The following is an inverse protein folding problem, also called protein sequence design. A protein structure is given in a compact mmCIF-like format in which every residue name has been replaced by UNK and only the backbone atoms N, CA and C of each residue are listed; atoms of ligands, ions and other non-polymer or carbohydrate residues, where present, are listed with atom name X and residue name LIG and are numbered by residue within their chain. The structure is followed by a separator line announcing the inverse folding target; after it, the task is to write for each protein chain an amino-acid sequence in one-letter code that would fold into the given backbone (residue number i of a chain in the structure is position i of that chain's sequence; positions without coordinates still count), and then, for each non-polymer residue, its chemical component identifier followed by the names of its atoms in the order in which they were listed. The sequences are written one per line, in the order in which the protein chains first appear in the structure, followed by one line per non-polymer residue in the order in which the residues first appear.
data_IF_578266301675
#
_entry.id   IF_578266301675
#
_cell.length_a   1.000
_cell.length_b   1.000
_cell.length_c   1.000
_cell.angle_alpha   90.00
_cell.angle_beta   90.00
_cell.angle_gamma   90.00
#
_symmetry.space_group_name_H-M   'P 1'
#
loop_
_entity.id
_entity.type
_entity.pdbx_description
1 polymer ?
#
# COMPACT_ATOMS: atom_id res chain seq x y z
N UNK A 1 19.42 26.05 -13.01
CA UNK A 1 18.45 25.12 -12.31
C UNK A 1 17.52 26.60 -11.72
N UNK A 2 16.86 25.94 -10.86
CA UNK A 2 16.05 26.42 -10.68
C UNK A 2 15.80 27.02 -9.08
N UNK A 3 16.89 27.37 -8.60
CA UNK A 3 17.92 27.86 -7.00
C UNK A 3 16.99 27.02 -6.16
N UNK A 4 16.59 25.67 -6.45
CA UNK A 4 16.09 24.65 -5.48
C UNK A 4 16.99 24.29 -4.28
N UNK A 5 16.99 25.69 -3.26
CA UNK A 5 17.94 25.20 -2.23
C UNK A 5 16.87 25.40 -1.18
N UNK A 6 16.69 24.26 0.10
CA UNK A 6 16.63 23.76 0.98
C UNK A 6 16.43 25.02 2.40
N UNK A 7 15.20 25.25 2.94
CA UNK A 7 15.75 26.01 3.57
C UNK A 7 15.86 25.30 5.19
N UNK A 8 16.20 26.40 6.52
CA UNK A 8 16.76 25.27 7.42
C UNK A 8 15.81 24.64 8.22
N UNK A 9 14.46 25.56 8.42
CA UNK A 9 13.31 24.90 8.83
C UNK A 9 12.65 23.61 8.26
N UNK A 10 13.04 23.50 7.04
CA UNK A 10 12.35 22.07 5.98
C UNK A 10 13.51 21.17 6.26
N UNK A 11 14.48 21.60 6.83
CA UNK A 11 15.85 20.41 7.27
C UNK A 11 15.46 19.50 8.62
N UNK A 12 15.04 20.74 9.30
CA UNK A 12 14.64 20.56 11.00
C UNK A 12 13.30 19.74 11.19
N UNK A 13 12.04 19.62 9.98
CA UNK A 13 10.90 19.32 10.01
C UNK A 13 11.67 17.85 9.75
N UNK A 14 12.11 17.62 8.67
CA UNK A 14 12.57 16.53 7.62
C UNK A 14 13.88 15.53 9.06
N UNK A 15 13.89 16.12 9.55
CA UNK A 15 14.61 15.37 10.75
C UNK A 15 14.10 14.86 11.73
N UNK A 16 13.09 15.52 12.05
CA UNK A 16 12.14 15.28 13.30
C UNK A 16 11.21 13.88 12.42
N UNK A 17 11.08 13.62 11.25
CA UNK A 17 10.05 12.77 10.68
C UNK A 17 11.16 11.59 10.49
N UNK A 18 12.30 12.01 10.09
CA UNK A 18 13.07 10.66 9.64
C UNK A 18 13.44 10.20 11.22
N UNK A 19 13.47 10.43 12.25
CA UNK A 19 13.33 9.78 13.64
C UNK A 19 12.31 9.30 13.57
N UNK A 20 11.50 9.17 13.03
CA UNK A 20 9.92 8.58 13.05
C UNK A 20 9.79 7.44 12.20
N UNK A 21 10.95 7.16 10.71
CA UNK A 21 11.04 6.15 10.12
C UNK A 21 10.97 4.35 10.68
N UNK A 22 11.98 4.42 11.47
CA UNK A 22 11.92 2.61 12.16
C UNK A 22 10.19 2.72 12.52
N UNK A 23 9.53 3.65 12.92
CA UNK A 23 8.27 2.81 13.65
C UNK A 23 7.18 2.87 13.03
N UNK A 24 7.22 4.00 11.72
CA UNK A 24 6.61 3.79 11.02
C UNK A 24 7.11 2.68 9.30
N UNK A 25 7.98 2.14 9.32
CA UNK A 25 8.10 0.93 8.77
C UNK A 25 7.68 -0.23 9.19
N UNK A 26 8.33 -0.35 10.90
CA UNK A 26 7.46 -1.38 11.06
C UNK A 26 6.13 -1.77 11.26
N UNK A 27 5.19 -0.21 11.27
CA UNK A 27 3.69 -0.57 11.37
C UNK A 27 3.45 -1.09 10.12
N UNK A 28 4.23 -0.60 9.15
CA UNK A 28 3.35 -1.03 7.84
C UNK A 28 3.78 -2.28 6.99
N UNK A 29 4.84 -2.79 7.72
CA UNK A 29 5.05 -4.20 7.75
C UNK A 29 4.27 -4.84 8.54
N UNK A 30 4.22 -4.58 9.51
CA UNK A 30 2.92 -5.21 10.24
C UNK A 30 1.39 -5.08 9.79
N UNK A 31 0.91 -4.17 9.53
CA UNK A 31 -0.37 -3.84 9.14
C UNK A 31 -0.35 -4.43 7.76
N UNK A 32 0.33 -4.68 6.90
CA UNK A 32 0.59 -5.19 5.14
C UNK A 32 0.81 -6.85 5.97
N UNK A 33 1.23 -7.87 7.09
CA UNK A 33 1.20 -8.61 6.90
C UNK A 33 -0.07 -9.37 7.36
N UNK A 34 -1.02 -8.04 8.62
CA UNK A 34 -2.05 -8.54 8.99
C UNK A 34 -3.22 -8.65 7.80
N UNK A 35 -3.34 -7.76 6.99
CA UNK A 35 -3.84 -7.22 5.71
C UNK A 35 -3.72 -9.18 4.57
N UNK A 36 -2.60 -9.28 4.23
CA UNK A 36 -2.01 -10.53 4.12
C UNK A 36 -2.68 -12.15 4.36
N UNK A 37 -2.50 -11.87 6.05
CA UNK A 37 -3.47 -12.75 6.21
C UNK A 37 -5.17 -12.83 6.29
N UNK A 38 -5.29 -11.67 6.30
CA UNK A 38 -7.12 -11.78 6.17
C UNK A 38 -7.40 -11.91 4.71
N UNK A 39 -6.42 -11.79 3.92
CA UNK A 39 -7.37 -11.90 2.14
C UNK A 39 -6.53 -13.78 2.01
N UNK A 40 -6.15 -14.11 2.91
CA UNK A 40 -5.16 -15.30 2.40
C UNK A 40 -6.13 -16.38 2.10
N UNK A 41 -7.50 -16.54 3.14
CA UNK A 41 -8.12 -17.66 2.47
C UNK A 41 -8.97 -16.96 1.30
N UNK A 42 -8.62 -15.92 0.82
CA UNK A 42 -9.38 -15.62 -0.74
C UNK A 42 -8.66 -15.61 -2.01
N UNK A 43 -7.35 -15.81 -2.22
CA UNK A 43 -6.35 -15.98 -2.86
C UNK A 43 -6.65 -16.84 -4.01
N UNK A 44 -7.99 -17.58 -4.25
CA UNK A 44 -8.35 -17.57 -5.23
C UNK A 44 -9.14 -16.68 -6.39
N UNK A 45 -9.41 -15.91 -5.60
CA UNK A 45 -9.95 -14.50 -6.19
C UNK A 45 -9.54 -13.25 -6.76
N UNK A 46 -7.86 -13.18 -5.67
CA UNK A 46 -6.85 -11.98 -6.27
C UNK A 46 -5.59 -12.30 -6.61
N UNK A 47 -4.60 -11.95 -6.80
CA UNK A 47 -3.17 -11.63 -7.27
C UNK A 47 -2.89 -11.14 -6.31
N UNK A 48 -2.19 -11.32 -4.89
CA UNK A 48 -1.39 -10.40 -4.39
C UNK A 48 -0.10 -10.40 -3.78
N UNK A 49 0.47 -9.52 -3.53
CA UNK A 49 1.99 -8.94 -4.16
C UNK A 49 2.67 -9.86 -3.03
N UNK A 50 3.64 -10.19 -3.44
CA UNK A 50 4.97 -11.00 -2.96
C UNK A 50 6.52 -10.66 -3.10
N UNK A 51 7.25 -10.64 -2.20
CA UNK A 51 8.45 -9.73 -1.53
C UNK A 51 9.28 -10.62 -2.41
N UNK A 52 10.32 -10.02 -3.33
CA UNK A 52 11.09 -10.58 -4.20
C UNK A 52 12.25 -11.06 -3.71
N UNK A 53 13.02 -11.94 -3.57
CA UNK A 53 13.85 -12.77 -3.02
C UNK A 53 14.75 -11.72 -2.15
N UNK A 54 15.41 -11.98 -0.96
CA UNK A 54 16.26 -11.68 -0.22
C UNK A 54 15.72 -9.53 0.10
N UNK A 55 14.39 -9.45 -0.17
CA UNK A 55 13.79 -7.98 -0.35
C UNK A 55 12.69 -7.86 0.85
N UNK A 56 13.26 -6.58 1.57
CA UNK A 56 12.10 -6.61 2.58
C UNK A 56 11.41 -5.29 3.14
N UNK A 57 10.65 -5.14 1.92
CA UNK A 57 10.05 -3.93 1.94
C UNK A 57 8.93 -3.26 3.07
N UNK A 58 8.69 -2.17 3.28
CA UNK A 58 7.59 -1.05 4.40
C UNK A 58 6.59 -1.22 3.01
N UNK A 59 6.37 -1.54 1.99
CA UNK A 59 4.93 -1.46 1.19
C UNK A 59 4.36 -0.34 1.15
N UNK A 60 4.06 0.37 0.08
CA UNK A 60 3.26 1.09 -0.04
C UNK A 60 1.60 1.88 0.31
N UNK A 61 1.61 0.32 -0.28
CA UNK A 61 -0.33 -0.56 -0.52
C UNK A 61 -0.49 -1.19 -0.39
N UNK A 62 -1.15 -2.22 0.16
CA UNK A 62 -1.59 -3.15 -0.02
C UNK A 62 -2.48 -3.18 -1.30
N UNK A 63 -1.87 -3.90 -2.84
CA UNK A 63 -2.09 -4.17 -3.81
C UNK A 63 -2.89 -5.28 -4.04
N UNK A 64 -4.22 -4.97 -4.56
CA UNK A 64 -5.09 -6.67 -5.21
C UNK A 64 -5.26 -6.55 -6.60
N UNK A 65 -5.08 -7.31 -7.12
CA UNK A 65 -5.41 -7.67 -8.54
C UNK A 65 -6.67 -8.57 -8.49
N UNK A 66 -7.54 -8.88 -9.13
CA UNK A 66 -8.78 -9.43 -9.42
C UNK A 66 -8.81 -10.54 -10.26
N UNK A 67 -8.34 -11.91 -10.13
CA UNK A 67 -8.16 -12.70 -11.04
C UNK A 67 -9.55 -12.74 -11.74
N UNK A 68 -9.17 -12.93 -13.04
CA UNK A 68 -10.48 -12.90 -14.45
C UNK A 68 -11.18 -14.00 -14.06
N UNK A 69 -11.58 -15.13 -13.50
CA UNK A 69 -12.15 -15.98 -13.21
C UNK A 69 -13.27 -15.82 -11.63
N UNK A 70 -12.74 -14.24 -11.06
CA UNK A 70 -13.61 -14.25 -9.50
C UNK A 70 -15.14 -13.84 -9.64
N UNK A 71 -16.07 -14.65 -8.99
CA UNK A 71 -17.50 -13.88 -9.24
C UNK A 71 -17.55 -12.54 -9.24
N UNK A 72 -16.91 -11.52 -8.82
CA UNK A 72 -17.08 -9.72 -9.21
C UNK A 72 -16.41 -9.47 -9.65
N UNK A 73 -16.73 -8.28 -10.23
CA UNK A 73 -15.28 -6.93 -10.56
C UNK A 73 -14.68 -6.61 -9.67
N UNK A 74 -14.13 -5.63 -10.51
CA UNK A 74 -13.05 -4.58 -9.13
C UNK A 74 -14.01 -3.54 -8.59
N UNK A 75 -15.13 -3.03 -9.46
CA UNK A 75 -16.22 -2.23 -9.09
C UNK A 75 -17.08 -2.73 -8.33
N UNK A 76 -17.72 -3.99 -8.20
CA UNK A 76 -18.26 -4.59 -6.71
C UNK A 76 -17.56 -4.65 -5.65
N UNK A 77 -16.19 -5.48 -5.85
CA UNK A 77 -15.44 -5.06 -4.93
C UNK A 77 -15.20 -3.62 -3.88
N UNK A 78 -15.08 -2.63 -4.82
CA UNK A 78 -14.82 -1.28 -4.24
C UNK A 78 -15.79 -0.48 -3.61
N UNK A 79 -16.63 -1.07 -4.46
CA UNK A 79 -18.05 -0.40 -3.76
C UNK A 79 -18.57 -1.55 -2.64
N UNK A 80 -18.51 -2.31 -2.68
CA UNK A 80 -18.46 -3.06 -1.06
C UNK A 80 -17.79 -2.87 -0.51
N UNK A 81 -16.27 -2.11 -0.48
CA UNK A 81 -14.76 -1.74 0.74
C UNK A 81 -15.82 -0.33 1.15
N UNK A 82 -15.93 0.68 0.57
CA UNK A 82 -16.29 1.91 0.15
C UNK A 82 -17.59 2.22 1.52
N UNK A 83 -18.43 0.96 1.25
CA UNK A 83 -19.42 1.04 1.92
C UNK A 83 -19.54 0.69 3.30
N UNK A 84 -18.29 -0.34 3.58
CA UNK A 84 -18.18 -0.43 4.84
C UNK A 84 -16.62 0.57 5.43
N UNK A 85 -16.48 1.90 4.74
CA UNK A 85 -15.82 3.06 4.71
C UNK A 85 -14.54 2.47 4.96
N UNK A 86 -14.14 1.72 3.94
CA UNK A 86 -12.77 1.06 3.76
C UNK A 86 -12.74 2.01 2.52
N UNK A 87 -11.60 3.25 2.70
CA UNK A 87 -10.73 3.60 0.96
C UNK A 87 -10.33 2.95 0.35
N UNK A 88 -10.48 2.85 -1.19
CA UNK A 88 -9.69 2.05 -1.91
C UNK A 88 -9.11 3.25 -3.23
N UNK A 89 -8.25 2.81 -3.73
CA UNK A 89 -7.92 3.81 -5.04
C UNK A 89 -7.71 2.67 -6.13
N UNK A 90 -7.93 2.73 -6.82
CA UNK A 90 -7.52 2.23 -8.44
C UNK A 90 -6.37 2.46 -8.99
N UNK A 91 -5.11 2.04 -9.54
CA UNK A 91 -4.01 2.25 -10.32
C UNK A 91 -4.46 2.33 -11.58
N UNK A 92 -4.08 4.10 -12.16
CA UNK A 92 -4.42 4.38 -13.48
C UNK A 92 -3.69 3.66 -14.34
N UNK A 93 -3.87 2.04 -15.17
CA UNK A 93 -3.49 2.10 -16.20
C UNK A 93 -2.98 3.19 -17.38
N UNK A 94 -2.04 3.20 -18.01
CA UNK A 94 -2.01 4.73 -18.82
C UNK A 94 -2.63 3.80 -20.67
N UNK A 95 -3.26 2.97 -20.81
CA UNK A 95 -3.67 1.69 -21.91
C UNK A 95 -5.18 2.18 -22.09
#
# INVERSE_FOLDING_TARGET
GYNLKPLDLQAAMGLQQLKKLPMLDAARRENWAKLRAIFAPYEQYFHMPVATDKANPCWFAFLLTIKEDAPFSRFDIVNHLEAAKIQTRSYLTMF
#
